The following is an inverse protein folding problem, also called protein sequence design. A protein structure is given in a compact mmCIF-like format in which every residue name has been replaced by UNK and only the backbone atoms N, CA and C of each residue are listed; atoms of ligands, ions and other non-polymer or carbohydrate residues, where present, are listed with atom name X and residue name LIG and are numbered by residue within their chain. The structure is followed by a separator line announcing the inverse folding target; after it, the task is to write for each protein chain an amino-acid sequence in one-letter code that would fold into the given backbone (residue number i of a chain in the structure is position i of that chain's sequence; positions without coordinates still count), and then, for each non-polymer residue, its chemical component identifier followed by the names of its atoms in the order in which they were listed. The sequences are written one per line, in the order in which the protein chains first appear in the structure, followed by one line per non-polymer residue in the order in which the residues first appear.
data_IF_652932723276
#
_entry.id   IF_652932723276
#
_cell.length_a   1.000
_cell.length_b   1.000
_cell.length_c   1.000
_cell.angle_alpha   90.00
_cell.angle_beta   90.00
_cell.angle_gamma   90.00
#
_symmetry.space_group_name_H-M   'P 1'
#
loop_
_entity.id
_entity.type
_entity.pdbx_description
1 polymer ?
#
# COMPACT_ATOMS: atom_id res chain seq x y z
N UNK A 1 16.26 60.46 -5.08
CA UNK A 1 15.04 60.40 -5.37
C UNK A 1 14.62 59.07 -6.27
N UNK A 2 13.72 57.94 -5.49
CA UNK A 2 12.36 58.51 -6.33
C UNK A 2 12.25 58.40 -7.71
N UNK A 3 11.30 57.24 -8.24
CA UNK A 3 9.93 56.77 -8.09
C UNK A 3 9.83 56.24 -8.88
N UNK A 4 9.39 54.65 -8.60
CA UNK A 4 7.91 53.79 -9.25
C UNK A 4 8.19 52.92 -10.90
N UNK A 5 7.61 52.40 -11.29
CA UNK A 5 6.27 51.25 -10.74
C UNK A 5 5.52 52.27 -12.00
N UNK A 6 5.10 50.81 -12.93
CA UNK A 6 4.02 50.21 -13.31
C UNK A 6 4.32 49.58 -14.42
N UNK A 7 4.46 47.87 -14.68
CA UNK A 7 3.45 47.25 -15.03
C UNK A 7 2.02 47.75 -15.60
N UNK A 8 1.63 46.95 -16.51
CA UNK A 8 0.82 46.74 -17.49
C UNK A 8 0.47 45.30 -17.69
N UNK A 9 -0.71 44.34 -17.58
CA UNK A 9 -1.34 43.61 -17.55
C UNK A 9 -2.11 43.46 -18.76
N UNK A 10 -1.23 42.39 -19.78
CA UNK A 10 -2.17 41.90 -20.58
C UNK A 10 -2.40 40.51 -20.56
N UNK A 11 -4.12 40.50 -20.29
CA UNK A 11 -4.81 39.29 -19.79
C UNK A 11 -4.76 38.47 -21.65
N UNK A 12 -5.00 37.36 -22.06
CA UNK A 12 -5.68 36.80 -23.18
C UNK A 12 -5.69 35.37 -22.87
N UNK A 13 -7.52 35.24 -22.90
CA UNK A 13 -7.84 33.88 -22.75
C UNK A 13 -7.63 33.24 -23.99
N UNK A 14 -8.50 31.86 -23.64
CA UNK A 14 -8.85 30.78 -24.50
C UNK A 14 -7.75 29.77 -24.60
N UNK A 15 -8.25 28.06 -24.74
CA UNK A 15 -9.65 27.61 -25.14
C UNK A 15 -9.18 26.33 -24.72
N UNK A 16 -10.52 25.85 -24.18
CA UNK A 16 -10.61 24.26 -23.96
C UNK A 16 -10.02 23.00 -23.24
N UNK A 17 -11.15 21.76 -22.83
CA UNK A 17 -12.39 21.57 -23.29
C UNK A 17 -12.67 20.88 -21.76
N UNK A 18 -14.19 20.62 -22.00
CA UNK A 18 -15.56 20.46 -21.44
C UNK A 18 -15.84 19.16 -20.53
N UNK A 19 -16.59 19.81 -19.47
CA UNK A 19 -17.91 18.96 -20.08
C UNK A 19 -18.89 19.40 -19.02
N UNK A 20 -20.30 20.32 -19.28
CA UNK A 20 -21.16 20.32 -18.52
C UNK A 20 -22.46 19.97 -19.07
N UNK A 21 -23.28 19.09 -18.38
CA UNK A 21 -25.04 20.00 -18.52
C UNK A 21 -25.83 19.03 -17.48
N UNK A 22 -26.38 20.40 -17.10
CA UNK A 22 -27.46 21.08 -17.56
C UNK A 22 -28.78 20.25 -16.83
N UNK A 23 -29.49 20.36 -15.96
CA UNK A 23 -30.48 20.27 -15.10
C UNK A 23 -31.38 21.70 -16.31
N UNK A 24 -32.64 20.63 -16.61
CA UNK A 24 -33.39 21.26 -17.16
C UNK A 24 -34.91 21.18 -16.43
N UNK A 25 -35.88 22.02 -15.16
CA UNK A 25 -36.72 22.11 -14.88
C UNK A 25 -37.89 22.84 -15.72
N UNK A 26 -38.93 21.97 -15.99
CA UNK A 26 -40.52 22.53 -15.90
C UNK A 26 -41.89 21.86 -15.57
N UNK A 27 -42.07 22.81 -14.72
CA UNK A 27 -43.68 22.26 -14.86
C UNK A 27 -44.43 23.03 -15.99
N UNK A 28 -45.76 22.57 -16.48
CA UNK A 28 -46.75 23.27 -15.69
C UNK A 28 -47.90 22.50 -15.78
N UNK A 29 -48.88 22.68 -14.74
CA UNK A 29 -50.61 22.74 -14.55
C UNK A 29 -51.37 21.33 -15.23
N UNK A 30 -51.85 21.12 -14.46
CA UNK A 30 -53.05 20.08 -13.76
C UNK A 30 -53.91 19.80 -15.86
N UNK A 31 -54.61 18.98 -16.13
CA UNK A 31 -55.71 18.22 -16.50
C UNK A 31 -56.07 16.75 -16.51
N UNK A 32 -56.55 16.88 -15.80
CA UNK A 32 -57.61 15.33 -15.81
C UNK A 32 -58.40 15.23 -16.92
N UNK A 33 -58.08 14.00 -17.36
CA UNK A 33 -58.99 12.98 -18.21
C UNK A 33 -58.78 11.46 -18.03
N UNK A 34 -59.34 11.04 -17.34
CA UNK A 34 -60.51 9.62 -17.33
C UNK A 34 -60.17 9.30 -18.85
N UNK A 35 -59.45 8.34 -19.26
CA UNK A 35 -60.21 7.58 -20.18
C UNK A 35 -59.47 6.28 -20.23
N UNK A 36 -60.03 4.87 -19.84
CA UNK A 36 -60.27 3.27 -20.47
C UNK A 36 -58.38 3.26 -21.07
N UNK A 37 -58.48 2.11 -20.18
CA UNK A 37 -57.48 1.25 -20.42
C UNK A 37 -57.88 0.38 -22.10
N UNK A 38 -57.09 0.10 -22.78
CA UNK A 38 -56.94 -0.97 -24.19
C UNK A 38 -56.73 -2.42 -23.00
N UNK A 39 -57.22 -3.01 -23.18
CA UNK A 39 -56.79 -4.80 -23.05
C UNK A 39 -55.91 -4.73 -24.73
N UNK A 40 -54.81 -5.32 -24.25
CA UNK A 40 -53.92 -5.87 -25.29
C UNK A 40 -53.12 -7.04 -25.00
N UNK A 41 -53.67 -7.98 -25.50
CA UNK A 41 -53.12 -9.47 -25.13
C UNK A 41 -51.22 -9.47 -25.36
N UNK A 42 -51.43 -9.16 -23.97
CA UNK A 42 -49.42 -9.73 -24.07
C UNK A 42 -49.43 -11.32 -24.29
N UNK A 43 -48.69 -11.32 -25.58
CA UNK A 43 -48.24 -12.51 -26.22
C UNK A 43 -46.84 -12.96 -25.12
N UNK A 44 -47.02 -13.82 -24.42
CA UNK A 44 -46.27 -14.37 -23.27
C UNK A 44 -44.99 -14.86 -23.59
N UNK A 45 -44.15 -13.77 -24.41
CA UNK A 45 -42.53 -14.14 -25.28
C UNK A 45 -41.96 -15.03 -23.62
N UNK A 46 -41.95 -15.51 -22.74
CA UNK A 46 -41.24 -16.21 -22.61
C UNK A 46 -39.95 -16.55 -23.29
N UNK A 47 -39.03 -15.25 -22.41
CA UNK A 47 -37.45 -15.67 -22.75
C UNK A 47 -37.05 -16.09 -21.48
N UNK A 48 -37.05 -17.66 -21.72
CA UNK A 48 -36.38 -18.23 -20.89
C UNK A 48 -34.72 -17.86 -20.83
N UNK A 49 -34.56 -17.47 -19.86
CA UNK A 49 -33.28 -16.67 -19.75
C UNK A 49 -32.61 -17.92 -19.09
N UNK A 50 -31.64 -19.39 -20.25
CA UNK A 50 -30.93 -19.68 -19.48
C UNK A 50 -30.39 -19.34 -17.74
N UNK A 51 -30.84 -20.26 -16.95
CA UNK A 51 -30.22 -19.91 -15.78
C UNK A 51 -27.99 -19.80 -16.14
N UNK A 52 -27.43 -18.63 -16.40
CA UNK A 52 -26.20 -19.09 -16.81
C UNK A 52 -25.42 -19.62 -16.06
N UNK A 53 -25.33 -20.33 -15.05
CA UNK A 53 -24.97 -20.77 -14.27
C UNK A 53 -23.94 -19.73 -12.95
N UNK A 54 -24.25 -18.75 -13.41
CA UNK A 54 -23.74 -17.44 -12.56
C UNK A 54 -23.98 -17.13 -11.13
N UNK A 55 -23.35 -18.19 -10.24
CA UNK A 55 -23.67 -17.83 -8.85
C UNK A 55 -23.45 -16.30 -8.87
N UNK A 56 -24.24 -15.14 -8.21
CA UNK A 56 -24.01 -14.02 -8.37
C UNK A 56 -23.56 -13.84 -6.88
N UNK A 57 -22.67 -12.64 -6.99
CA UNK A 57 -21.15 -12.88 -6.11
C UNK A 57 -22.19 -11.96 -5.05
N UNK A 58 -22.45 -12.65 -3.48
CA UNK A 58 -22.91 -11.96 -2.61
C UNK A 58 -22.05 -10.64 -2.21
N UNK A 59 -22.30 -9.43 -2.08
CA UNK A 59 -21.73 -8.90 -0.82
C UNK A 59 -22.44 -8.54 0.36
N UNK A 60 -21.61 -7.87 1.00
CA UNK A 60 -22.05 -8.14 2.83
C UNK A 60 -20.93 -7.16 3.68
N UNK A 61 -21.45 -5.88 4.30
CA UNK A 61 -20.33 -4.66 4.98
C UNK A 61 -19.40 -5.78 5.71
N UNK A 62 -18.30 -5.65 6.29
CA UNK A 62 -17.93 -6.29 7.22
C UNK A 62 -18.35 -5.50 8.54
N UNK A 63 -17.92 -6.21 9.64
CA UNK A 63 -18.07 -6.22 10.91
C UNK A 63 -17.15 -5.03 11.59
N UNK A 64 -17.93 -3.99 11.65
CA UNK A 64 -16.52 -2.86 12.08
C UNK A 64 -16.81 -3.02 13.60
N UNK A 65 -15.29 -3.30 14.70
CA UNK A 65 -15.70 -4.01 15.90
C UNK A 65 -15.59 -2.83 16.77
N UNK A 66 -16.14 -2.70 17.64
CA UNK A 66 -16.44 -1.78 18.72
C UNK A 66 -15.30 -1.14 19.03
N UNK A 67 -13.63 -1.73 19.29
CA UNK A 67 -12.45 -1.37 19.41
C UNK A 67 -11.59 -2.14 19.17
N UNK A 68 -10.38 -1.71 18.83
CA UNK A 68 -9.08 -2.73 17.84
C UNK A 68 -7.72 -1.99 19.12
N UNK A 69 -7.07 -3.52 19.19
CA UNK A 69 -5.47 -3.23 19.61
C UNK A 69 -4.93 -2.61 18.65
N UNK A 70 -3.79 -1.61 18.82
CA UNK A 70 -2.26 -1.33 18.13
C UNK A 70 -1.68 -0.82 18.55
N UNK A 71 -0.66 -1.80 18.74
CA UNK A 71 0.84 -1.58 19.27
C UNK A 71 0.85 -1.51 21.13
N UNK A 72 -0.17 -2.31 21.37
CA UNK A 72 -0.46 -2.37 22.64
C UNK A 72 -1.53 -1.43 23.47
N UNK A 73 -1.91 -0.60 22.49
CA UNK A 73 -3.23 0.18 23.01
C UNK A 73 -4.68 -0.48 22.14
N UNK A 74 -5.91 -0.19 23.12
CA UNK A 74 -6.71 -0.37 22.46
C UNK A 74 -7.52 0.91 22.33
N UNK A 75 -7.56 0.86 20.84
CA UNK A 75 -8.30 2.19 20.30
C UNK A 75 -9.98 1.84 20.49
N UNK A 76 -10.12 3.08 20.78
CA UNK A 76 -11.62 2.85 20.67
C UNK A 76 -12.52 3.23 19.56
N UNK A 77 -13.30 2.34 18.66
CA UNK A 77 -13.93 2.84 17.58
C UNK A 77 -15.41 2.84 17.80
N UNK A 78 -16.28 3.21 18.47
CA UNK A 78 -17.64 3.40 18.69
C UNK A 78 -18.27 4.46 18.70
N UNK A 79 -17.07 5.74 18.81
CA UNK A 79 -17.56 7.11 18.34
C UNK A 79 -17.89 6.91 16.62
N UNK A 80 -19.17 7.63 16.48
CA UNK A 80 -19.63 7.47 14.86
C UNK A 80 -18.72 7.44 14.03
N UNK A 81 -17.55 8.41 14.01
CA UNK A 81 -16.77 9.43 13.42
C UNK A 81 -15.57 8.26 12.84
N UNK A 82 -15.30 7.46 13.98
CA UNK A 82 -13.91 6.43 13.88
C UNK A 82 -14.53 5.40 13.88
N UNK A 83 -15.72 4.61 13.95
CA UNK A 83 -16.89 3.48 13.34
C UNK A 83 -16.81 3.87 11.53
N UNK A 84 -17.22 4.92 10.85
CA UNK A 84 -17.48 5.21 9.70
C UNK A 84 -15.70 5.19 9.48
N UNK A 85 -14.64 5.78 9.64
CA UNK A 85 -13.38 5.77 8.92
C UNK A 85 -13.09 4.20 9.03
N UNK A 86 -13.18 3.77 10.21
CA UNK A 86 -12.55 1.64 10.33
C UNK A 86 -13.75 1.19 9.21
N UNK A 87 -14.81 1.60 9.22
CA UNK A 87 -16.15 0.56 8.27
C UNK A 87 -15.78 0.67 6.46
N UNK A 88 -15.35 2.13 6.38
CA UNK A 88 -14.40 2.19 4.55
C UNK A 88 -13.54 1.36 4.50
N UNK A 89 -12.34 1.80 5.37
CA UNK A 89 -11.22 1.17 4.95
C UNK A 89 -11.51 -0.80 4.86
N UNK A 90 -12.57 -0.89 5.79
CA UNK A 90 -12.63 -2.45 5.77
C UNK A 90 -13.20 -2.75 4.46
N UNK A 91 -14.43 -1.75 4.11
CA UNK A 91 -15.33 -2.46 2.83
C UNK A 91 -14.10 -2.48 1.71
N UNK A 92 -12.82 -1.31 1.53
CA UNK A 92 -11.86 -1.14 0.65
C UNK A 92 -10.87 -2.17 0.80
N UNK A 93 -10.79 -2.87 1.40
CA UNK A 93 -9.76 -4.50 2.08
C UNK A 93 -10.92 -5.60 1.44
N UNK A 94 -12.09 -5.83 1.82
CA UNK A 94 -12.94 -6.82 1.31
C UNK A 94 -13.39 -6.75 -0.14
N UNK A 95 -13.32 -5.74 -0.55
CA UNK A 95 -13.50 -5.38 -1.85
C UNK A 95 -12.83 -5.39 -3.17
N UNK A 96 -11.55 -4.60 -2.75
CA UNK A 96 -10.26 -4.68 -3.78
C UNK A 96 -9.46 -6.21 -3.67
N UNK A 97 -10.66 -7.18 -4.45
CA UNK A 97 -9.79 -8.69 -3.52
C UNK A 97 -8.79 -8.97 -4.59
N UNK A 98 -8.76 -8.42 -5.87
CA UNK A 98 -7.42 -8.88 -6.09
C UNK A 98 -5.58 -8.26 -5.84
N UNK A 99 -6.30 -7.14 -4.99
CA UNK A 99 -4.96 -6.24 -4.52
C UNK A 99 -5.26 -7.08 -3.13
N UNK A 100 -6.45 -7.03 -2.41
CA UNK A 100 -5.85 -7.86 -1.02
C UNK A 100 -5.49 -9.23 -1.02
N UNK A 101 -5.67 -10.17 -1.87
CA UNK A 101 -5.19 -11.63 -2.55
C UNK A 101 -3.70 -11.17 -2.39
N UNK A 102 -3.49 -10.19 -3.41
CA UNK A 102 -2.08 -9.91 -3.90
C UNK A 102 -1.01 -9.90 -2.33
N UNK A 103 -1.43 -8.91 -1.48
CA UNK A 103 -1.27 -8.39 -0.21
C UNK A 103 -0.58 -9.74 0.48
N UNK A 104 -1.42 -10.71 0.50
CA UNK A 104 -1.68 -11.56 1.54
C UNK A 104 -0.69 -12.84 1.18
N UNK A 105 -0.63 -12.91 -0.38
CA UNK A 105 0.56 -13.87 -0.95
C UNK A 105 1.77 -13.36 -0.43
N UNK A 106 1.75 -12.22 -1.02
CA UNK A 106 3.22 -11.76 -1.01
C UNK A 106 3.60 -11.26 0.41
N UNK A 107 2.76 -11.43 1.05
CA UNK A 107 3.57 -11.01 2.94
C UNK A 107 4.11 -12.49 3.10
N UNK A 108 4.03 -13.48 2.74
CA UNK A 108 4.65 -15.02 2.87
C UNK A 108 5.90 -15.00 2.57
N UNK A 109 6.04 -14.05 1.37
CA UNK A 109 7.27 -14.08 0.94
C UNK A 109 8.30 -13.12 2.06
N UNK A 110 7.62 -11.93 2.16
CA UNK A 110 8.18 -10.65 2.66
C UNK A 110 8.06 -10.56 4.14
N UNK A 111 7.39 -11.20 4.98
CA UNK A 111 6.90 -10.95 6.57
C UNK A 111 8.26 -12.16 6.94
N UNK A 112 8.60 -13.04 6.46
CA UNK A 112 10.03 -13.86 7.31
C UNK A 112 10.86 -13.00 7.23
N UNK A 113 11.37 -11.77 7.04
CA UNK A 113 12.18 -11.18 6.31
C UNK A 113 12.36 -10.28 7.63
N UNK A 114 11.16 -9.23 7.17
CA UNK A 114 10.58 -8.26 8.16
C UNK A 114 10.58 -7.75 9.55
N UNK A 115 9.76 -8.72 9.76
CA UNK A 115 9.29 -9.35 11.33
C UNK A 115 10.94 -9.23 12.29
N UNK A 116 11.50 -10.28 11.71
CA UNK A 116 12.83 -10.40 12.62
C UNK A 116 13.66 -8.56 12.72
N UNK A 117 13.35 -8.31 11.84
CA UNK A 117 14.50 -6.89 11.64
C UNK A 117 13.48 -5.92 12.36
N UNK A 118 12.07 -6.12 12.80
CA UNK A 118 11.37 -4.85 13.56
C UNK A 118 11.82 -5.48 15.24
N UNK A 119 11.99 -6.76 15.30
CA UNK A 119 11.92 -7.17 16.73
C UNK A 119 13.16 -6.94 17.29
N UNK A 120 14.04 -7.02 16.47
CA UNK A 120 15.56 -6.59 16.91
C UNK A 120 15.78 -5.08 17.35
N UNK A 121 14.67 -4.41 16.60
CA UNK A 121 14.90 -3.29 16.74
C UNK A 121 13.93 -2.71 17.91
N UNK A 122 12.90 -3.44 18.78
CA UNK A 122 12.08 -3.33 19.49
C UNK A 122 10.53 -2.87 18.83
N UNK A 123 10.80 -2.33 17.34
CA UNK A 123 9.53 -2.08 16.83
C UNK A 123 8.31 -2.70 16.88
N UNK A 124 6.92 -2.17 17.22
CA UNK A 124 5.95 -3.41 17.31
C UNK A 124 5.70 -3.90 16.11
N UNK A 125 5.12 -4.63 16.27
CA UNK A 125 5.37 -6.11 15.02
C UNK A 125 4.42 -5.12 13.93
N UNK A 126 2.83 -4.75 14.67
CA UNK A 126 1.82 -3.88 13.57
C UNK A 126 2.52 -2.91 12.82
N UNK A 127 3.75 -2.37 12.91
CA UNK A 127 4.21 -1.81 12.15
C UNK A 127 4.40 -2.49 10.68
N UNK A 128 4.34 -3.72 10.41
CA UNK A 128 4.71 -4.23 9.07
C UNK A 128 3.53 -4.01 8.19
N UNK A 129 2.24 -3.75 8.89
CA UNK A 129 0.52 -3.28 8.54
C UNK A 129 1.15 -1.97 7.71
N UNK A 130 1.83 -0.79 7.97
CA UNK A 130 2.36 0.10 7.21
C UNK A 130 2.96 -0.36 5.93
N UNK A 131 4.04 -1.20 6.18
CA UNK A 131 4.85 -1.07 4.78
C UNK A 131 3.89 -2.13 3.62
N UNK A 132 2.11 -3.00 4.14
CA UNK A 132 1.61 -3.72 3.75
C UNK A 132 0.70 -1.94 2.56
N UNK A 133 0.02 -1.18 3.75
CA UNK A 133 -0.28 0.03 2.89
C UNK A 133 0.77 0.75 1.94
N UNK A 134 1.56 1.02 2.43
CA UNK A 134 2.58 1.79 1.21
C UNK A 134 2.64 1.36 0.04
N UNK A 135 2.63 -0.12 0.00
CA UNK A 135 3.70 -0.60 -1.17
C UNK A 135 2.46 -1.50 -1.90
N UNK A 136 1.54 -2.23 -1.42
CA UNK A 136 0.64 -3.21 -1.44
C UNK A 136 1.73 -4.60 -1.79
N UNK A 137 2.74 -4.49 -0.29
CA UNK A 137 3.99 -5.50 -0.52
C UNK A 137 5.20 -5.59 -1.57
N UNK A 138 5.20 -4.92 -2.74
CA UNK A 138 5.66 -4.22 -4.01
C UNK A 138 7.00 -3.91 -3.46
N UNK A 139 7.93 -4.65 -3.81
CA UNK A 139 9.35 -4.64 -3.19
C UNK A 139 9.70 -3.03 -4.48
N UNK A 140 9.18 -3.13 -5.57
CA UNK A 140 9.89 -1.93 -6.82
C UNK A 140 8.84 -1.01 -6.95
N UNK A 141 7.91 -0.88 -6.09
CA UNK A 141 6.76 0.01 -6.09
C UNK A 141 7.52 1.66 -6.38
N UNK A 142 6.97 2.49 -6.70
CA UNK A 142 7.44 3.69 -7.24
C UNK A 142 5.64 5.04 -6.97
N UNK A 143 6.03 5.46 -6.14
CA UNK A 143 4.62 6.87 -6.65
C UNK A 143 5.11 8.12 -7.30
N UNK A 144 4.07 8.86 -7.59
CA UNK A 144 4.27 9.72 -8.53
C UNK A 144 4.59 10.98 -7.73
N UNK A 145 4.86 10.67 -6.43
CA UNK A 145 5.88 11.94 -5.74
C UNK A 145 7.56 11.27 -5.43
N UNK A 146 7.82 10.06 -6.01
CA UNK A 146 8.96 9.50 -6.07
C UNK A 146 9.27 8.81 -4.95
N UNK A 147 8.33 8.56 -3.80
CA UNK A 147 8.49 7.76 -3.22
C UNK A 147 8.66 5.88 -3.47
N UNK A 148 9.74 5.43 -2.96
CA UNK A 148 9.87 4.03 -3.24
C UNK A 148 10.22 3.23 -2.39
N UNK A 149 9.96 1.55 -3.01
CA UNK A 149 10.36 0.05 -2.35
C UNK A 149 9.16 0.05 -1.22
N UNK A 150 9.40 -1.10 -0.37
CA UNK A 150 8.01 -1.64 0.51
C UNK A 150 7.72 -0.74 0.99
N UNK A 151 8.79 0.41 1.87
CA UNK A 151 8.47 1.64 2.93
C UNK A 151 7.89 2.60 2.55
N UNK A 152 8.09 2.87 1.39
CA UNK A 152 8.04 3.82 0.16
C UNK A 152 9.01 5.31 0.19
N UNK A 153 10.07 5.13 0.74
CA UNK A 153 10.85 6.36 1.19
C UNK A 153 10.44 7.38 0.18
N UNK A 154 10.75 8.02 0.62
CA UNK A 154 11.34 10.16 -0.22
C UNK A 154 12.66 9.56 -0.57
N UNK A 155 13.42 10.12 -1.54
CA UNK A 155 14.72 10.22 -1.86
C UNK A 155 15.93 10.49 -0.54
N UNK A 156 15.22 11.79 -0.16
CA UNK A 156 16.10 12.79 0.63
C UNK A 156 16.02 11.47 1.91
N UNK A 157 14.74 11.40 2.33
CA UNK A 157 14.34 10.39 3.60
C UNK A 157 15.38 9.37 3.94
N UNK A 158 15.43 8.48 2.94
CA UNK A 158 16.08 7.15 2.50
C UNK A 158 17.35 8.01 2.83
N UNK A 159 18.10 9.01 2.44
CA UNK A 159 19.66 9.00 2.67
C UNK A 159 19.84 9.62 3.86
N UNK A 160 18.90 10.42 4.92
CA UNK A 160 19.16 10.69 6.13
C UNK A 160 18.90 9.59 6.97
N UNK A 161 18.31 8.38 6.83
CA UNK A 161 18.07 7.04 7.28
C UNK A 161 19.60 6.41 6.91
N UNK A 162 20.15 6.67 6.13
CA UNK A 162 21.16 5.94 5.82
C UNK A 162 21.54 5.06 4.50
N UNK A 163 20.16 5.31 3.83
CA UNK A 163 20.24 4.64 2.64
C UNK A 163 20.92 5.07 1.65
N UNK A 164 22.13 4.16 0.48
CA UNK A 164 22.63 4.60 -0.33
C UNK A 164 21.39 4.98 -1.71
N UNK A 165 21.27 6.03 -1.68
CA UNK A 165 20.43 6.57 -3.10
C UNK A 165 21.17 7.43 -4.15
N UNK A 166 21.28 6.46 -5.34
CA UNK A 166 21.69 7.54 -6.40
C UNK A 166 21.29 6.38 -7.90
N UNK A 167 21.87 6.78 -9.25
CA UNK A 167 20.83 6.08 -10.34
C UNK A 167 21.71 4.98 -10.73
N UNK A 168 22.79 4.35 -10.02
CA UNK A 168 23.51 2.87 -9.83
C UNK A 168 22.97 2.36 -8.84
N UNK A 169 22.65 2.68 -8.08
CA UNK A 169 22.07 2.01 -6.51
C UNK A 169 21.12 3.36 -5.67
N UNK A 170 19.86 2.05 -5.57
CA UNK A 170 18.86 2.58 -4.76
C UNK A 170 18.45 1.62 -3.53
N UNK A 171 19.07 1.67 -2.19
CA UNK A 171 18.70 1.14 -1.34
C UNK A 171 17.19 0.90 -0.58
N UNK A 172 16.82 2.33 -1.27
CA UNK A 172 15.06 2.16 -0.88
C UNK A 172 14.33 0.77 -1.28
N UNK A 173 14.74 0.45 -2.26
CA UNK A 173 14.03 -0.76 -3.04
C UNK A 173 15.00 -1.97 -2.02
N UNK A 174 16.31 -1.85 -1.43
CA UNK A 174 16.64 -3.44 -0.70
C UNK A 174 15.89 -3.47 0.65
N UNK A 175 15.17 -4.68 0.86
CA UNK A 175 14.15 -5.00 1.68
C UNK A 175 15.00 -5.21 3.01
N UNK A 176 15.96 -5.22 2.98
CA UNK A 176 16.65 -5.26 5.19
C UNK A 176 17.37 -3.96 5.30
N UNK A 177 17.39 -2.74 4.45
CA UNK A 177 18.50 -2.29 4.66
C UNK A 177 16.76 -1.08 4.72
N UNK A 178 15.98 -0.89 3.81
CA UNK A 178 15.13 0.08 4.03
C UNK A 178 14.14 -0.37 5.51
N UNK A 179 14.02 -1.88 5.17
CA UNK A 179 13.25 -2.14 7.30
C UNK A 179 14.32 -1.79 8.28
N UNK A 180 15.55 -1.78 8.28
CA UNK A 180 16.53 -0.77 9.06
C UNK A 180 16.40 0.31 9.25
N UNK A 181 16.44 1.15 8.19
CA UNK A 181 16.18 2.92 7.90
C UNK A 181 14.23 2.85 8.47
N UNK A 182 13.63 2.26 8.13
CA UNK A 182 12.20 2.52 8.61
C UNK A 182 11.95 2.17 10.39
N UNK A 183 12.85 1.11 10.93
CA UNK A 183 13.17 0.86 12.40
C UNK A 183 13.43 2.70 12.86
N UNK A 184 14.46 3.15 12.24
CA UNK A 184 15.46 4.23 12.80
C UNK A 184 14.28 5.24 12.81
N UNK A 185 13.44 5.80 11.47
CA UNK A 185 12.71 6.71 11.60
C UNK A 185 11.82 6.73 12.31
N UNK A 186 10.93 5.18 12.92
CA UNK A 186 9.51 5.06 13.94
C UNK A 186 10.47 5.60 14.97
N UNK A 187 11.54 4.83 15.37
CA UNK A 187 12.57 5.30 16.95
C UNK A 187 12.06 6.86 17.08
N UNK A 188 13.05 7.55 15.82
CA UNK A 188 12.73 9.32 15.97
C UNK A 188 11.63 9.91 16.24
N UNK A 189 10.76 9.10 15.46
CA UNK A 189 8.95 9.62 15.46
C UNK A 189 8.31 9.49 16.97
N UNK A 190 8.56 8.29 17.48
CA UNK A 190 8.42 7.31 18.81
C UNK A 190 9.22 8.12 20.06
N UNK A 191 10.15 9.12 19.67
CA UNK A 191 11.60 10.06 20.56
C UNK A 191 10.49 10.70 21.10
N UNK A 192 9.70 11.19 19.57
CA UNK A 192 9.04 12.66 20.19
C UNK A 192 8.14 12.74 20.41
N UNK A 193 6.91 11.38 20.04
CA UNK A 193 5.47 11.60 20.13
C UNK A 193 5.12 10.49 21.44
N UNK A 194 6.08 9.61 21.55
CA UNK A 194 5.72 8.28 23.02
C UNK A 194 4.70 7.90 22.67
N UNK A 195 3.43 7.89 21.79
CA UNK A 195 2.67 7.11 21.10
C UNK A 195 2.50 6.07 19.90
N UNK A 196 2.27 5.30 20.06
CA UNK A 196 2.57 4.43 18.28
C UNK A 196 1.52 4.91 17.85
N UNK A 197 0.12 5.46 17.23
CA UNK A 197 -0.67 6.02 16.99
C UNK A 197 -0.34 7.43 16.13
N UNK A 198 0.46 8.04 16.66
CA UNK A 198 0.78 9.03 16.15
C UNK A 198 2.24 8.93 15.96
N UNK A 199 2.94 7.99 15.75
CA UNK A 199 3.93 7.70 14.78
C UNK A 199 3.68 7.18 13.89
N UNK A 200 2.44 6.26 13.97
CA UNK A 200 1.81 5.73 12.78
C UNK A 200 1.14 6.50 11.75
N UNK A 201 0.72 8.32 12.04
CA UNK A 201 0.23 9.12 11.48
C UNK A 201 1.00 10.07 10.87
N UNK A 202 2.14 10.26 11.61
CA UNK A 202 3.46 11.19 11.46
C UNK A 202 3.91 10.45 10.10
N UNK A 203 3.99 9.12 9.73
CA UNK A 203 4.88 8.64 8.42
C UNK A 203 4.23 9.02 7.69
N UNK A 204 2.78 9.15 6.91
CA UNK A 204 2.19 9.60 5.58
C UNK A 204 2.49 11.18 5.99
N UNK A 205 1.74 11.62 7.49
CA UNK A 205 1.80 13.57 7.10
C UNK A 205 3.01 14.50 7.40
N UNK A 206 4.21 13.73 7.52
CA UNK A 206 5.06 14.08 8.39
C UNK A 206 5.44 14.23 10.01
N UNK A 207 6.86 14.08 10.23
CA UNK A 207 6.27 14.26 11.91
C UNK A 207 6.31 15.97 11.83
N UNK A 208 6.83 17.23 11.44
CA UNK A 208 6.12 18.46 11.99
C UNK A 208 5.18 18.64 12.09
N UNK A 209 4.52 18.06 10.71
CA UNK A 209 2.34 18.19 10.63
C UNK A 209 1.85 17.80 11.54
N UNK A 210 2.26 16.30 12.09
CA UNK A 210 1.68 16.10 12.79
C UNK A 210 1.42 16.31 14.55
N UNK A 211 2.65 16.84 14.83
CA UNK A 211 3.03 17.57 15.86
C UNK A 211 2.12 19.32 16.04
N UNK A 212 2.78 19.90 14.73
CA UNK A 212 1.82 21.40 14.41
C UNK A 212 0.17 21.01 14.65
N UNK A 213 -0.35 20.22 13.96
CA UNK A 213 -1.87 20.10 14.33
C UNK A 213 -2.74 19.04 15.41
N UNK A 214 -1.61 18.50 16.06
CA UNK A 214 -2.16 18.07 17.57
C UNK A 214 -1.98 19.70 18.56
N UNK A 215 -1.07 20.46 18.22
CA UNK A 215 -0.92 21.77 19.39
C UNK A 215 -1.96 22.93 18.43
N UNK A 216 -2.15 22.83 17.66
CA UNK A 216 -2.97 23.75 16.44
C UNK A 216 -4.28 23.56 16.70
N UNK A 217 -5.05 22.44 16.86
CA UNK A 217 -6.45 21.51 17.05
C UNK A 217 -6.66 21.22 18.60
N UNK A 218 -6.00 21.38 19.63
CA UNK A 218 -6.04 21.04 21.15
C UNK A 218 -5.98 19.83 21.45
N UNK A 219 -5.82 18.77 20.88
CA UNK A 219 -6.13 17.44 20.88
C UNK A 219 -4.83 16.84 21.21
N UNK A 220 -5.06 15.54 21.95
CA UNK A 220 -3.67 14.76 22.32
C UNK A 220 -3.70 13.46 21.32
N UNK A 221 -4.93 12.98 21.08
CA UNK A 221 -4.97 11.81 19.99
C UNK A 221 -5.20 12.35 18.45
N UNK A 222 -3.48 11.74 17.82
CA UNK A 222 -3.73 11.88 16.72
C UNK A 222 -5.05 11.49 15.58
N UNK A 223 -5.84 10.82 16.00
CA UNK A 223 -7.21 9.73 15.35
C UNK A 223 -7.91 11.10 15.58
N UNK A 224 -8.16 12.10 16.74
CA UNK A 224 -9.61 13.11 16.62
C UNK A 224 -8.73 14.24 15.51
N UNK A 225 -7.95 14.09 15.03
CA UNK A 225 -7.07 15.44 14.24
C UNK A 225 -8.44 15.17 13.02
N UNK A 226 -8.84 16.70 12.78
CA UNK A 226 -8.66 17.10 11.27
C UNK A 226 -7.70 17.15 10.02
N UNK A 227 -7.31 16.68 9.54
CA UNK A 227 -6.73 16.48 8.43
C UNK A 227 -7.23 15.92 7.46
N UNK A 228 -6.73 16.47 6.27
CA UNK A 228 -6.84 15.93 4.84
C UNK A 228 -7.23 14.71 4.49
N UNK A 229 -7.94 14.20 3.85
CA UNK A 229 -8.67 13.08 3.66
C UNK A 229 -7.94 11.68 3.97
N UNK A 230 -6.91 11.87 2.54
CA UNK A 230 -5.91 10.66 2.59
C UNK A 230 -4.58 10.51 3.84
N UNK A 231 -4.99 11.63 4.86
CA UNK A 231 -3.68 11.42 5.82
C UNK A 231 -4.68 11.02 6.92
N UNK A 232 -6.11 11.85 7.19
CA UNK A 232 -7.05 11.09 8.13
C UNK A 232 -7.74 9.66 8.06
N UNK A 233 -7.28 8.96 7.24
CA UNK A 233 -7.78 7.70 6.83
C UNK A 233 -6.47 7.10 6.75
N UNK A 234 -5.22 7.36 6.66
CA UNK A 234 -3.62 6.49 6.79
C UNK A 234 -3.79 5.69 7.95
N UNK A 235 -4.47 6.34 9.82
CA UNK A 235 -4.00 5.21 10.59
C UNK A 235 -5.17 3.87 10.05
N UNK A 236 -6.63 4.05 9.99
CA UNK A 236 -7.30 3.24 9.76
C UNK A 236 -6.98 2.41 8.62
N UNK A 237 -6.52 2.70 7.83
CA UNK A 237 -5.97 2.14 6.24
C UNK A 237 -4.83 0.43 6.87
N UNK A 238 -3.60 1.29 8.35
CA UNK A 238 -3.30 0.29 8.75
C UNK A 238 -4.03 -0.85 9.49
N UNK A 239 -4.96 -0.17 10.38
CA UNK A 239 -6.08 -1.11 11.07
C UNK A 239 -6.58 -2.06 10.70
N UNK A 240 -7.21 -1.67 9.08
CA UNK A 240 -8.14 -2.42 8.69
C UNK A 240 -7.05 -4.06 7.67
N UNK A 241 -5.85 -3.28 7.55
CA UNK A 241 -4.88 -4.27 6.85
C UNK A 241 -5.05 -5.04 7.93
N UNK A 242 -4.08 -4.91 9.46
CA UNK A 242 -4.50 -5.45 10.43
C UNK A 242 -5.39 -6.50 10.36
N UNK A 243 -6.46 -6.24 10.19
CA UNK A 243 -7.74 -6.67 10.59
C UNK A 243 -7.89 -7.91 9.41
N UNK A 244 -7.78 -7.38 8.01
CA UNK A 244 -7.47 -8.60 6.86
C UNK A 244 -6.26 -9.77 7.54
N UNK A 245 -5.49 -9.46 7.49
CA UNK A 245 -4.07 -10.36 7.73
C UNK A 245 -4.61 -11.05 8.81
N UNK A 246 -5.33 -10.53 10.28
CA UNK A 246 -5.67 -11.46 11.29
C UNK A 246 -7.05 -12.96 11.04
N UNK A 247 -7.40 -11.91 10.31
CA UNK A 247 -8.98 -12.83 10.16
C UNK A 247 -9.33 -13.04 8.12
N UNK A 248 -8.73 -13.14 7.62
CA UNK A 248 -8.95 -13.16 5.79
C UNK A 248 -10.18 -13.90 5.25
N UNK A 249 -10.33 -14.86 5.96
CA UNK A 249 -12.18 -15.17 5.92
C UNK A 249 -13.24 -14.74 5.97
N UNK A 250 -13.05 -13.61 7.07
CA UNK A 250 -13.94 -13.04 7.40
C UNK A 250 -14.41 -11.68 6.12
N UNK A 251 -13.10 -11.45 5.42
CA UNK A 251 -13.51 -10.22 3.78
C UNK A 251 -13.88 -11.56 2.93
N UNK A 252 -14.18 -12.47 3.15
CA UNK A 252 -14.46 -14.06 2.21
C UNK A 252 -13.01 -14.19 1.36
N UNK A 253 -11.66 -14.14 1.73
CA UNK A 253 -10.58 -14.87 1.36
C UNK A 253 -10.25 -15.91 1.66
N UNK A 254 -9.82 -17.01 0.96
CA UNK A 254 -9.95 -18.33 1.34
C UNK A 254 -8.72 -18.79 0.54
N UNK A 255 -7.51 -18.76 0.68
CA UNK A 255 -6.12 -19.34 0.38
C UNK A 255 -5.96 -20.94 0.70
N UNK A 256 -5.16 -21.39 0.12
CA UNK A 256 -4.23 -22.49 0.26
C UNK A 256 -3.54 -22.33 0.38
N UNK A 257 -2.03 -23.03 0.75
CA UNK A 257 -0.63 -22.77 1.29
C UNK A 257 0.15 -22.69 -0.26
N UNK A 258 -0.49 -23.46 -1.45
CA UNK A 258 0.06 -23.41 -2.60
C UNK A 258 -0.30 -22.00 -3.19
N UNK A 259 -1.57 -21.22 -2.94
CA UNK A 259 -1.75 -19.68 -3.67
C UNK A 259 -0.77 -19.04 -3.15
N UNK A 260 0.21 -19.17 -1.68
CA UNK A 260 0.92 -18.41 -1.28
C UNK A 260 2.33 -18.19 -2.02
N UNK A 261 2.98 -17.11 -2.31
CA UNK A 261 4.23 -17.12 -2.67
C UNK A 261 5.32 -17.31 -1.38
N UNK A 262 6.20 -18.69 -1.82
CA UNK A 262 7.14 -18.90 -0.94
C UNK A 262 8.68 -18.46 -0.51
N UNK A 263 9.19 -17.49 0.35
CA UNK A 263 10.52 -16.97 0.25
C UNK A 263 11.35 -17.63 -0.83
N UNK A 264 12.26 -17.19 -1.57
CA UNK A 264 13.05 -17.73 -2.25
C UNK A 264 14.37 -17.88 -2.18
N UNK A 265 14.68 -18.94 -1.85
CA UNK A 265 15.97 -19.85 -1.37
C UNK A 265 17.16 -18.86 -2.75
N UNK A 266 18.13 -18.31 -1.70
CA UNK A 266 19.71 -17.67 -2.18
C UNK A 266 20.47 -18.57 -1.47
N UNK A 267 22.01 -17.68 -2.70
CA UNK A 267 23.09 -17.62 -2.24
C UNK A 267 23.75 -16.06 -2.40
N UNK A 268 24.62 -15.75 -1.53
CA UNK A 268 25.28 -14.48 -1.29
C UNK A 268 26.18 -14.74 -1.85
N UNK A 269 26.63 -13.75 -2.86
CA UNK A 269 27.83 -13.10 -3.53
C UNK A 269 28.27 -11.66 -2.95
N UNK A 270 29.40 -11.22 -2.48
CA UNK A 270 30.03 -10.19 -1.75
C UNK A 270 31.01 -9.37 -3.15
N UNK A 271 30.91 -8.61 -3.29
CA UNK A 271 31.29 -8.12 -4.46
C UNK A 271 31.81 -6.38 -3.81
N UNK A 272 33.02 -6.19 -3.96
CA UNK A 272 33.65 -4.48 -4.27
C UNK A 272 34.12 -3.72 -5.09
N UNK A 273 34.10 -4.63 -6.10
CA UNK A 273 34.84 -4.04 -7.10
C UNK A 273 32.90 -4.03 -8.06
N UNK A 274 32.96 -2.70 -9.23
CA UNK A 274 31.77 -2.74 -10.19
C UNK A 274 31.95 -3.58 -11.32
N UNK A 275 30.43 -4.08 -11.50
CA UNK A 275 30.26 -5.21 -12.48
C UNK A 275 29.92 -4.15 -13.84
N UNK A 276 30.65 -4.39 -15.06
CA UNK A 276 30.07 -3.36 -16.35
C UNK A 276 29.16 -3.59 -16.48
N UNK A 277 29.12 -5.40 -16.84
CA UNK A 277 27.29 -5.91 -17.48
C UNK A 277 26.89 -6.84 -16.55
N UNK A 278 25.86 -6.30 -16.18
CA UNK A 278 25.20 -6.78 -14.99
C UNK A 278 24.65 -8.11 -16.01
N UNK A 279 23.90 -8.16 -16.85
CA UNK A 279 23.82 -9.38 -17.57
C UNK A 279 24.89 -10.21 -17.94
N UNK A 280 26.16 -9.89 -18.58
CA UNK A 280 26.92 -10.96 -18.44
C UNK A 280 27.03 -11.53 -16.51
N UNK A 281 27.22 -10.78 -15.83
CA UNK A 281 27.63 -11.15 -14.54
C UNK A 281 26.40 -12.07 -14.57
N UNK A 282 25.02 -11.97 -14.76
CA UNK A 282 23.65 -12.41 -14.48
C UNK A 282 23.95 -14.10 -14.97
N UNK A 283 24.48 -13.91 -16.17
CA UNK A 283 24.77 -15.30 -17.28
C UNK A 283 25.54 -16.31 -16.60
N UNK A 284 26.86 -15.63 -15.97
CA UNK A 284 27.66 -16.30 -15.44
C UNK A 284 27.23 -17.11 -13.87
N UNK A 285 26.43 -16.65 -13.74
CA UNK A 285 25.27 -17.27 -12.40
C UNK A 285 24.07 -18.54 -12.66
N UNK A 286 24.13 -18.67 -14.19
CA UNK A 286 22.95 -18.98 -14.32
C UNK A 286 21.90 -18.96 -14.44
N UNK A 287 21.70 -17.23 -14.13
CA UNK A 287 20.23 -16.41 -13.97
C UNK A 287 20.00 -15.68 -15.53
N UNK A 288 19.24 -15.06 -15.84
CA UNK A 288 19.16 -13.92 -16.77
C UNK A 288 19.03 -12.55 -16.14
N UNK A 289 18.68 -11.43 -16.75
CA UNK A 289 19.33 -9.81 -15.87
C UNK A 289 17.80 -9.24 -15.04
N UNK A 290 16.78 -10.21 -15.26
CA UNK A 290 14.76 -10.05 -14.78
C UNK A 290 15.49 -10.60 -13.75
N UNK A 291 15.93 -11.55 -13.20
CA UNK A 291 15.77 -12.85 -12.16
C UNK A 291 16.82 -12.10 -11.18
N UNK A 292 18.18 -11.45 -11.77
CA UNK A 292 18.78 -10.67 -10.96
C UNK A 292 18.44 -9.55 -10.66
N UNK A 293 17.68 -8.83 -11.28
CA UNK A 293 17.36 -7.50 -10.65
C UNK A 293 16.10 -7.73 -9.64
N UNK A 294 15.21 -8.80 -10.03
CA UNK A 294 13.90 -9.25 -9.09
C UNK A 294 14.46 -9.45 -7.38
N UNK A 295 15.56 -10.13 -7.67
CA UNK A 295 16.54 -10.60 -6.36
C UNK A 295 17.19 -9.34 -6.20
N UNK A 296 17.44 -8.24 -6.38
CA UNK A 296 18.53 -7.52 -6.23
C UNK A 296 17.97 -6.16 -6.56
N UNK A 297 16.49 -5.27 -6.24
CA UNK A 297 15.88 -4.33 -6.86
C UNK A 297 16.39 -3.07 -6.95
N UNK A 298 17.34 -3.06 -5.77
CA UNK A 298 18.32 -1.99 -5.30
C UNK A 298 19.23 -1.76 -6.73
N UNK A 299 19.43 -2.93 -7.36
CA UNK A 299 20.38 -2.62 -8.54
C UNK A 299 19.66 -1.65 -9.61
N UNK A 300 19.96 -0.72 -10.39
CA UNK A 300 19.41 0.50 -11.10
C UNK A 300 19.64 0.27 -12.38
N UNK A 301 20.64 0.54 -12.42
CA UNK A 301 21.24 0.24 -14.11
C UNK A 301 21.47 -1.10 -15.10
N UNK A 302 21.93 -1.62 -15.82
CA UNK A 302 22.73 -2.70 -16.23
C UNK A 302 24.32 -3.08 -15.79
N UNK A 303 24.56 -2.25 -15.45
CA UNK A 303 26.01 -2.11 -14.11
C UNK A 303 25.95 -1.63 -13.17
N UNK A 304 26.94 -1.96 -11.94
CA UNK A 304 27.09 -1.68 -10.94
C UNK A 304 28.59 -0.72 -10.88
N UNK A 305 28.22 0.62 -10.80
CA UNK A 305 29.57 1.72 -10.84
C UNK A 305 29.69 1.87 -9.25
N UNK A 306 31.05 1.15 -9.21
CA UNK A 306 31.60 1.09 -7.32
C UNK A 306 32.89 1.83 -7.72
N UNK A 307 33.38 3.01 -7.71
CA UNK A 307 34.17 3.80 -7.59
C UNK A 307 34.83 4.09 -5.95
N UNK A 308 33.51 4.05 -5.45
CA UNK A 308 33.95 4.33 -3.48
C UNK A 308 34.54 2.97 -2.98
N UNK A 309 34.45 1.64 -4.22
CA UNK A 309 35.03 0.63 -3.32
C UNK A 309 33.86 0.35 -1.57
N UNK A 310 33.15 0.60 -2.17
CA UNK A 310 31.85 -0.24 -0.87
C UNK A 310 31.17 -1.74 -1.07
N UNK A 311 31.24 -2.13 0.10
CA UNK A 311 30.89 -3.51 -0.21
C UNK A 311 29.44 -3.79 -0.67
N UNK A 312 29.00 -4.47 -1.72
CA UNK A 312 27.47 -4.94 -1.65
C UNK A 312 27.30 -6.38 -1.51
N UNK A 313 26.35 -6.70 -1.07
CA UNK A 313 26.21 -8.33 -1.48
C UNK A 313 24.82 -8.70 -2.31
N UNK A 314 24.78 -9.70 -3.32
CA UNK A 314 23.99 -9.70 -4.39
C UNK A 314 23.56 -11.27 -3.97
N UNK A 315 22.36 -11.40 -4.20
CA UNK A 315 21.56 -12.43 -4.07
C UNK A 315 21.26 -13.06 -5.22
N UNK A 316 21.86 -14.33 -5.36
CA UNK A 316 21.24 -15.09 -6.31
C UNK A 316 20.60 -16.51 -6.15
N UNK A 317 19.49 -16.50 -6.73
CA UNK A 317 18.52 -17.33 -6.23
C UNK A 317 19.14 -18.97 -6.34
N UNK A 318 18.90 -19.82 -6.16
CA UNK A 318 19.40 -21.46 -5.68
C UNK A 318 18.75 -22.22 -6.81
N UNK A 319 18.99 -23.06 -7.48
CA UNK A 319 18.28 -23.91 -8.49
C UNK A 319 16.53 -24.15 -8.21
N UNK A 320 16.56 -24.43 -6.68
CA UNK A 320 15.14 -24.07 -6.04
C UNK A 320 14.44 -23.59 -6.33
N UNK A 321 14.81 -22.65 -5.28
CA UNK A 321 14.29 -20.95 -5.72
C UNK A 321 13.89 -20.72 -7.46
N UNK A 322 13.96 -21.00 -8.19
CA UNK A 322 13.80 -20.71 -9.32
C UNK A 322 12.33 -21.39 -10.01
N UNK A 323 12.26 -22.19 -9.21
CA UNK A 323 10.98 -23.15 -9.53
C UNK A 323 9.90 -23.13 -8.65
N UNK A 324 8.35 -22.81 -8.71
CA UNK A 324 7.21 -23.14 -7.62
C UNK A 324 7.19 -24.31 -7.75
N UNK A 325 7.24 -25.04 -6.58
CA UNK A 325 6.57 -26.22 -5.59
C UNK A 325 5.66 -26.16 -4.80
N UNK A 326 4.35 -26.02 -5.33
CA UNK A 326 3.36 -25.49 -4.61
C UNK A 326 3.15 -26.59 -3.26
N UNK A 327 3.46 -27.78 -3.80
CA UNK A 327 3.31 -28.53 -2.71
C UNK A 327 4.21 -28.87 -1.21
N UNK A 328 5.65 -27.58 -1.54
CA UNK A 328 6.50 -27.29 -0.54
C UNK A 328 5.75 -25.72 0.48
N UNK A 329 5.13 -25.28 -0.59
CA UNK A 329 4.37 -24.07 -0.24
C UNK A 329 4.24 -24.08 1.39
N UNK A 330 5.07 -23.64 2.62
CA UNK A 330 4.45 -23.52 3.67
C UNK A 330 3.96 -21.80 4.07
N UNK A 331 2.98 -21.69 4.96
CA UNK A 331 2.44 -20.41 5.19
C UNK A 331 2.80 -19.93 6.39
N UNK A 332 3.61 -18.84 6.27
CA UNK A 332 4.17 -17.87 7.67
C UNK A 332 3.17 -17.96 8.25
N UNK A 333 1.97 -17.87 8.14
CA UNK A 333 0.97 -17.76 9.06
C UNK A 333 -0.02 -18.23 8.66
N UNK A 334 -0.34 -19.49 9.65
CA UNK A 334 -1.57 -20.25 9.14
C UNK A 334 -3.06 -19.82 9.25
N UNK A 335 -3.57 -18.13 9.66
CA UNK A 335 -4.85 -17.83 9.86
C UNK A 335 -4.78 -17.08 8.40
N UNK A 336 -3.51 -17.45 7.47
CA UNK A 336 -4.23 -16.93 5.99
C UNK A 336 -4.27 -18.22 4.94
N UNK A 337 -4.75 -19.16 5.31
CA UNK A 337 -4.94 -20.60 4.35
C UNK A 337 -6.32 -21.33 5.20
N UNK A 338 -6.91 -21.90 4.69
CA UNK A 338 -7.75 -22.65 5.15
C UNK A 338 -7.77 -24.12 5.39
N UNK A 339 -6.11 -24.89 5.24
CA UNK A 339 -5.85 -26.05 5.08
C UNK A 339 -5.04 -25.95 6.58
#
# INVERSE_FOLDING_TARGET
MKTNKEKMRKITINLAAVAAFCIVVASPALVSSSCATPKTEQEDTTIIREDSGITALKYSSPEVPTSIEFCGKTIDLSRFDRHERMDRELLAFTYMHSTSLQMLKKANRYFPIVEPILKENGIPDDFKYLMVIESNMNPTARSSAGAAGLWQFMQGTGRDYGLEVNNNVDERYHIEKATRAACRYLKDAYAKYKDWVAVAASYNAGQARIASQLAKQDVDDSLDLQLVEETARYVYRILAAKQLFNAPTTFGFRLRASDLYPPIPYTEITVTKGIADLARFARSKGINLAILKNMNPWLRETSLSNHSGRTYVIKIPTKEGMTYDPKKTVAHDKRWVIE
#
